data_IF_964203661602
#
_entry.id   IF_964203661602
#
_cell.length_a   1.000
_cell.length_b   1.000
_cell.length_c   1.000
_cell.angle_alpha   90.00
_cell.angle_beta   90.00
_cell.angle_gamma   90.00
#
_symmetry.space_group_name_H-M   'P 1'
#
loop_
_entity.id
_entity.type
_entity.pdbx_description
1 polymer ?
#
# COMPACT_ATOMS: atom_id res chain seq x y z
N UNK A 1 -51.64 -2.95 -6.69
CA UNK A 1 -51.13 -3.94 -5.64
C UNK A 1 -50.37 -4.44 -6.66
N UNK A 2 -49.88 -5.12 -8.12
CA UNK A 2 -49.34 -6.16 -8.54
C UNK A 2 -48.03 -5.44 -9.22
N UNK A 3 -47.79 -4.38 -9.11
CA UNK A 3 -46.39 -3.92 -9.75
C UNK A 3 -45.52 -3.85 -8.17
N UNK A 4 -45.63 -3.52 -7.38
CA UNK A 4 -45.11 -3.57 -6.32
C UNK A 4 -44.17 -5.16 -6.24
N UNK A 5 -45.23 -5.97 -6.15
CA UNK A 5 -45.30 -7.36 -5.61
C UNK A 5 -43.64 -7.66 -6.87
N UNK A 6 -43.96 -7.08 -8.14
CA UNK A 6 -43.03 -7.94 -8.64
C UNK A 6 -41.61 -6.78 -9.12
N UNK A 7 -42.11 -5.61 -8.45
CA UNK A 7 -40.61 -4.78 -7.80
C UNK A 7 -39.78 -5.80 -7.11
N UNK A 8 -40.14 -5.63 -6.18
CA UNK A 8 -40.08 -6.61 -5.02
C UNK A 8 -39.40 -7.91 -4.86
N UNK A 9 -40.20 -8.54 -6.22
CA UNK A 9 -39.41 -10.05 -6.00
C UNK A 9 -38.08 -9.98 -7.64
N UNK A 10 -38.18 -8.81 -8.06
CA UNK A 10 -37.04 -8.27 -9.13
C UNK A 10 -36.03 -7.85 -8.02
N UNK A 11 -35.66 -7.09 -6.86
CA UNK A 11 -34.82 -6.71 -5.78
C UNK A 11 -34.17 -7.61 -5.38
N UNK A 12 -35.15 -8.79 -4.97
CA UNK A 12 -34.88 -9.98 -4.33
C UNK A 12 -34.21 -11.05 -5.33
N UNK A 13 -34.48 -10.80 -6.24
CA UNK A 13 -33.94 -11.97 -7.43
C UNK A 13 -32.25 -11.35 -7.79
N UNK A 14 -32.36 -10.04 -7.86
CA UNK A 14 -30.99 -9.09 -7.97
C UNK A 14 -30.09 -9.60 -6.94
N UNK A 15 -30.26 -9.32 -5.62
CA UNK A 15 -29.85 -9.15 -4.83
C UNK A 15 -29.30 -10.82 -4.48
N UNK A 16 -30.11 -11.85 -4.94
CA UNK A 16 -29.85 -13.14 -4.61
C UNK A 16 -28.59 -13.48 -5.37
N UNK A 17 -29.09 -13.47 -6.60
CA UNK A 17 -28.20 -13.50 -7.61
C UNK A 17 -26.42 -12.62 -7.38
N UNK A 18 -26.72 -11.56 -7.20
CA UNK A 18 -25.34 -10.65 -6.74
C UNK A 18 -24.46 -11.47 -5.52
N UNK A 19 -25.54 -11.49 -4.42
CA UNK A 19 -24.96 -12.49 -3.27
C UNK A 19 -24.05 -14.09 -4.04
N UNK A 20 -24.88 -14.77 -5.00
CA UNK A 20 -24.80 -16.08 -5.55
C UNK A 20 -23.31 -15.56 -6.06
N UNK A 21 -23.64 -14.49 -7.01
CA UNK A 21 -21.99 -14.33 -7.29
C UNK A 21 -20.95 -14.19 -6.94
N UNK A 22 -20.84 -13.47 -5.94
CA UNK A 22 -20.33 -12.59 -4.71
C UNK A 22 -19.73 -13.94 -3.84
N UNK A 23 -20.57 -14.98 -3.53
CA UNK A 23 -20.35 -16.29 -3.06
C UNK A 23 -19.05 -17.57 -3.69
N UNK A 24 -19.77 -17.03 -5.35
CA UNK A 24 -18.99 -18.24 -6.15
C UNK A 24 -17.78 -17.87 -6.68
N UNK A 25 -17.52 -16.25 -6.40
CA UNK A 25 -16.72 -15.56 -7.32
C UNK A 25 -15.30 -16.02 -7.00
N UNK A 26 -14.56 -16.50 -8.28
CA UNK A 26 -13.06 -16.28 -7.75
C UNK A 26 -12.51 -15.87 -7.29
N UNK A 27 -11.91 -14.88 -5.98
CA UNK A 27 -10.96 -14.14 -5.34
C UNK A 27 -9.82 -14.40 -5.65
N UNK A 28 -9.39 -16.00 -5.52
CA UNK A 28 -7.73 -16.09 -5.81
C UNK A 28 -7.32 -15.67 -7.31
N UNK A 29 -7.69 -16.60 -8.42
CA UNK A 29 -8.24 -15.89 -9.62
C UNK A 29 -7.90 -14.37 -9.87
N UNK A 30 -9.31 -13.86 -9.49
CA UNK A 30 -8.48 -12.09 -9.55
C UNK A 30 -7.16 -11.50 -8.82
N UNK A 31 -6.88 -12.73 -7.65
CA UNK A 31 -5.88 -11.76 -6.93
C UNK A 31 -4.37 -11.87 -7.79
N UNK A 32 -4.49 -13.06 -8.32
CA UNK A 32 -3.67 -13.89 -9.34
C UNK A 32 -3.16 -12.63 -10.28
N UNK A 33 -4.68 -12.70 -11.26
CA UNK A 33 -4.68 -11.19 -12.65
C UNK A 33 -4.24 -9.91 -12.43
N UNK A 34 -4.68 -9.66 -10.66
CA UNK A 34 -4.06 -8.04 -10.22
C UNK A 34 -2.72 -8.22 -10.18
N UNK A 35 -2.25 -9.69 -9.29
CA UNK A 35 -0.65 -9.20 -9.23
C UNK A 35 -0.07 -9.40 -10.69
N UNK A 36 -0.46 -9.97 -11.45
CA UNK A 36 0.78 -10.13 -12.77
C UNK A 36 0.24 -8.89 -13.92
N UNK A 37 -0.60 -7.84 -13.73
CA UNK A 37 -0.79 -6.97 -13.91
C UNK A 37 0.35 -5.85 -13.40
N UNK A 38 0.71 -5.71 -11.45
CA UNK A 38 1.34 -5.14 -10.72
C UNK A 38 2.79 -5.68 -11.39
N UNK A 39 3.09 -7.07 -11.76
CA UNK A 39 4.52 -7.37 -11.76
C UNK A 39 4.60 -6.52 -12.97
N UNK A 40 3.62 -6.75 -14.53
CA UNK A 40 3.83 -6.33 -15.65
C UNK A 40 4.47 -4.47 -15.89
N UNK A 41 3.76 -3.95 -14.65
CA UNK A 41 3.54 -2.45 -14.80
C UNK A 41 4.80 -2.34 -13.90
N UNK A 42 5.07 -3.16 -12.86
CA UNK A 42 6.61 -2.54 -12.61
C UNK A 42 7.67 -2.38 -12.99
N UNK A 43 7.76 -4.01 -13.78
CA UNK A 43 8.61 -4.66 -14.64
C UNK A 43 9.11 -2.81 -15.86
N UNK A 44 8.15 -2.61 -16.36
CA UNK A 44 8.01 -1.89 -16.95
C UNK A 44 8.79 -0.35 -16.88
N UNK A 45 8.93 -0.36 -15.02
CA UNK A 45 9.58 0.85 -14.86
C UNK A 45 10.83 0.92 -13.96
N UNK A 46 11.04 -0.63 -14.17
CA UNK A 46 12.65 -1.00 -13.62
C UNK A 46 12.75 -1.97 -12.23
N UNK A 47 11.48 -2.37 -12.07
CA UNK A 47 11.10 -2.64 -10.69
C UNK A 47 10.98 -4.43 -11.09
N UNK A 48 11.43 -5.07 -10.46
CA UNK A 48 11.15 -6.64 -10.50
C UNK A 48 10.37 -6.81 -9.06
N UNK A 49 9.42 -7.35 -9.54
CA UNK A 49 7.99 -7.97 -8.20
C UNK A 49 7.71 -9.50 -8.33
N UNK A 50 8.10 -10.10 -7.37
CA UNK A 50 8.21 -11.76 -6.91
C UNK A 50 7.35 -11.80 -5.66
N UNK A 51 6.80 -13.02 -5.82
CA UNK A 51 5.93 -13.34 -4.78
C UNK A 51 5.98 -14.92 -4.86
N UNK A 52 5.99 -15.95 -3.79
CA UNK A 52 6.32 -17.54 -3.38
C UNK A 52 4.53 -17.56 -3.49
N UNK A 53 3.49 -17.03 -3.75
CA UNK A 53 2.32 -17.39 -3.52
C UNK A 53 1.33 -16.27 -3.67
N UNK A 54 0.21 -15.99 -4.10
CA UNK A 54 -0.96 -15.12 -4.43
C UNK A 54 -1.93 -15.85 -4.02
N UNK A 55 -2.95 -15.17 -2.70
CA UNK A 55 -4.13 -16.27 -2.36
C UNK A 55 -4.93 -14.88 -2.40
N UNK A 56 -6.16 -15.48 -2.01
CA UNK A 56 -7.75 -14.67 -1.17
C UNK A 56 -8.49 -15.36 -0.66
N UNK A 57 -7.90 -14.57 1.12
CA UNK A 57 -8.38 -15.14 2.41
C UNK A 57 -9.66 -14.39 2.63
N UNK A 58 -10.62 -15.30 2.94
CA UNK A 58 -11.83 -14.87 3.53
C UNK A 58 -12.98 -14.42 2.37
N UNK A 59 -14.33 -13.92 2.81
CA UNK A 59 -15.33 -13.45 1.48
C UNK A 59 -15.94 -11.99 2.01
N UNK A 60 -15.75 -11.84 2.99
CA UNK A 60 -16.31 -10.16 3.01
C UNK A 60 -15.94 -9.35 4.19
N UNK A 61 -15.08 -8.32 3.66
CA UNK A 61 -14.25 -8.23 2.40
C UNK A 61 -13.43 -9.58 2.20
N UNK A 62 -12.85 -10.21 1.22
CA UNK A 62 -11.90 -10.75 0.84
C UNK A 62 -10.50 -9.96 1.20
N UNK A 63 -9.43 -11.00 1.52
CA UNK A 63 -8.31 -10.51 2.28
C UNK A 63 -7.40 -10.43 0.66
N UNK A 64 -6.35 -9.80 0.39
CA UNK A 64 -6.14 -10.37 -0.98
C UNK A 64 -4.09 -10.95 0.03
N UNK A 65 -3.56 -11.69 -0.36
CA UNK A 65 -2.69 -11.94 0.81
C UNK A 65 -1.26 -12.65 -0.52
N UNK A 66 -0.34 -12.16 -0.25
CA UNK A 66 0.94 -12.52 -1.02
C UNK A 66 1.81 -12.65 -0.10
N UNK A 67 2.69 -13.86 -0.19
CA UNK A 67 3.34 -14.66 0.43
C UNK A 67 4.57 -14.47 -0.28
N UNK A 68 6.36 -14.05 0.88
CA UNK A 68 7.28 -13.46 0.28
C UNK A 68 7.42 -12.70 -0.92
N UNK A 69 6.84 -11.98 -0.51
CA UNK A 69 6.55 -10.57 -1.93
C UNK A 69 8.27 -10.12 -1.78
N UNK A 70 8.80 -10.00 -2.69
CA UNK A 70 10.02 -9.21 -2.96
C UNK A 70 10.21 -8.40 -3.80
N UNK A 71 10.55 -7.25 -3.47
CA UNK A 71 10.72 -6.33 -4.41
C UNK A 71 12.25 -5.98 -4.95
N UNK A 72 12.86 -5.71 -5.63
CA UNK A 72 13.93 -5.24 -6.78
C UNK A 72 14.11 -4.50 -7.29
N UNK A 73 14.90 -3.41 -6.96
CA UNK A 73 15.48 -2.50 -8.31
C UNK A 73 16.77 -2.66 -8.31
N UNK A 74 17.77 -1.75 -9.33
CA UNK A 74 19.37 -1.60 -9.01
C UNK A 74 19.53 -0.57 -7.60
N UNK A 75 18.38 0.05 -7.22
CA UNK A 75 19.27 0.86 -5.98
C UNK A 75 18.32 0.73 -4.44
N UNK A 76 17.53 -0.12 -4.59
CA UNK A 76 16.50 -0.61 -3.53
C UNK A 76 16.11 -1.87 -4.01
N UNK A 77 16.16 -2.84 -2.25
CA UNK A 77 15.62 -4.73 -2.65
C UNK A 77 14.86 -4.68 -1.06
N UNK A 78 14.18 -5.17 -1.42
CA UNK A 78 13.26 -5.73 -0.19
C UNK A 78 12.04 -6.81 -0.52
N UNK A 79 12.29 -7.14 0.92
CA UNK A 79 11.54 -8.64 0.88
C UNK A 79 10.60 -8.67 2.03
N UNK A 80 8.85 -9.03 1.96
CA UNK A 80 8.26 -8.81 2.61
C UNK A 80 7.35 -10.15 2.85
N UNK A 81 7.58 -10.85 4.31
CA UNK A 81 7.05 -12.39 4.31
C UNK A 81 5.80 -12.52 4.29
N UNK A 82 4.84 -11.35 4.18
CA UNK A 82 3.61 -11.74 4.38
C UNK A 82 2.74 -10.45 3.76
N UNK A 83 1.85 -10.15 2.74
CA UNK A 83 1.56 -9.10 2.40
C UNK A 83 -0.07 -9.11 2.66
N UNK A 84 -0.53 -8.76 3.35
CA UNK A 84 -2.55 -8.42 3.50
C UNK A 84 -3.15 -7.18 2.93
N UNK A 85 -3.77 -7.42 2.16
CA UNK A 85 -4.53 -6.26 1.18
C UNK A 85 -5.82 -6.43 0.92
N UNK A 86 -6.62 -5.73 2.65
CA UNK A 86 -8.47 -5.78 2.68
C UNK A 86 -8.65 -4.31 2.24
N UNK A 87 -9.11 -5.22 0.97
CA UNK A 87 -10.27 -3.80 0.56
C UNK A 87 -11.40 -2.80 1.49
N UNK A 88 -11.57 -1.73 1.90
CA UNK A 88 -12.16 -1.05 2.84
C UNK A 88 -13.56 -1.10 1.91
N UNK A 89 -14.83 -1.72 1.81
CA UNK A 89 -15.98 -1.21 0.98
C UNK A 89 -16.68 0.22 1.47
N UNK A 90 -16.54 0.22 3.03
CA UNK A 90 -17.03 1.67 3.53
C UNK A 90 -16.37 2.81 3.41
N UNK A 91 -14.95 2.73 3.20
CA UNK A 91 -14.29 3.70 3.15
C UNK A 91 -14.10 4.10 1.65
N UNK A 92 -14.34 2.94 0.82
CA UNK A 92 -14.61 3.13 -0.76
C UNK A 92 -15.72 4.10 -1.21
N UNK A 93 -16.92 3.42 -0.32
CA UNK A 93 -18.47 4.56 -0.75
C UNK A 93 -17.81 5.96 -0.30
N UNK A 94 -17.54 5.99 1.14
CA UNK A 94 -17.31 7.03 1.79
C UNK A 94 -16.27 8.56 0.88
N UNK A 95 -15.37 7.36 0.69
CA UNK A 95 -14.37 8.36 -0.57
C UNK A 95 -14.40 8.73 -1.91
N UNK A 96 -15.45 7.74 -2.18
CA UNK A 96 -16.06 7.59 -3.45
C UNK A 96 -14.95 7.41 -4.53
N UNK A 97 -13.87 6.37 -3.75
CA UNK A 97 -12.68 6.04 -4.41
C UNK A 97 -12.01 4.89 -3.47
N UNK A 98 -11.82 3.99 -4.62
CA UNK A 98 -10.70 2.72 -4.18
C UNK A 98 -10.22 2.83 -3.23
N UNK A 99 -10.20 2.21 -2.17
CA UNK A 99 -9.34 1.75 0.03
C UNK A 99 -9.39 0.25 -0.18
N UNK A 100 -7.76 0.65 0.25
CA UNK A 100 -7.83 -0.56 1.39
C UNK A 100 -6.90 -0.15 2.58
N UNK A 101 -6.88 -1.31 3.40
CA UNK A 101 -5.96 -1.71 4.09
C UNK A 101 -4.79 -2.36 3.64
N UNK A 102 -3.50 -2.02 3.74
CA UNK A 102 -2.35 -2.88 3.44
C UNK A 102 -1.86 -2.76 5.04
N UNK A 103 -1.13 -4.19 5.28
CA UNK A 103 -0.17 -5.02 6.40
C UNK A 103 0.88 -5.64 5.96
N UNK A 104 1.97 -5.66 6.25
CA UNK A 104 2.93 -6.27 5.62
C UNK A 104 3.60 -6.84 7.22
N UNK A 105 4.04 -7.98 6.88
CA UNK A 105 4.91 -9.02 8.09
C UNK A 105 5.84 -9.25 8.07
N UNK A 106 7.17 -9.09 8.55
CA UNK A 106 8.41 -9.63 8.32
C UNK A 106 9.07 -8.93 7.12
N UNK A 107 8.87 -7.10 7.25
CA UNK A 107 9.74 -6.77 6.10
C UNK A 107 10.97 -6.59 5.88
N UNK A 108 12.11 -6.98 5.42
CA UNK A 108 13.23 -6.76 5.19
C UNK A 108 13.84 -5.70 3.91
N UNK A 109 14.43 -4.80 4.45
CA UNK A 109 14.78 -4.07 3.08
C UNK A 109 16.39 -3.64 3.02
N UNK A 110 17.04 -4.30 2.47
CA UNK A 110 18.23 -3.98 1.88
C UNK A 110 18.89 -2.66 1.21
N UNK A 111 19.26 -2.21 1.84
CA UNK A 111 19.83 -0.38 1.62
C UNK A 111 21.18 -1.14 0.85
N UNK A 112 21.66 -0.03 -0.19
CA UNK A 112 22.98 -0.34 -0.60
C UNK A 112 24.13 0.56 0.00
N UNK A 113 24.49 0.21 1.22
CA UNK A 113 25.04 0.58 2.02
C UNK A 113 26.33 -0.62 2.66
N UNK A 114 27.78 -0.62 2.62
CA UNK A 114 28.27 -1.30 2.55
C UNK A 114 28.56 -1.88 3.56
N UNK A 115 28.58 -3.00 3.90
CA UNK A 115 28.99 -3.47 5.81
C UNK A 115 27.45 -3.43 6.30
N UNK A 116 26.80 -2.94 5.70
CA UNK A 116 25.21 -2.68 6.54
C UNK A 116 24.33 -4.31 6.36
N UNK A 117 23.87 -4.73 8.17
CA UNK A 117 22.83 -5.47 7.70
C UNK A 117 21.57 -4.45 7.34
N UNK A 118 20.41 -5.36 6.65
CA UNK A 118 19.51 -5.22 6.07
C UNK A 118 18.57 -4.55 7.49
N UNK A 119 17.56 -3.67 6.65
CA UNK A 119 16.71 -2.81 7.96
C UNK A 119 16.05 -4.09 8.03
N UNK A 120 15.42 -4.23 8.97
CA UNK A 120 14.19 -5.36 9.48
C UNK A 120 12.80 -4.44 10.00
N UNK A 121 11.70 -4.68 9.42
CA UNK A 121 10.37 -4.30 10.22
C UNK A 121 9.93 -5.26 10.45
N UNK A 122 9.56 -5.49 11.48
CA UNK A 122 8.73 -5.92 11.91
C UNK A 122 6.64 -6.10 11.46
N UNK A 123 6.55 -5.11 11.36
CA UNK A 123 5.08 -4.86 10.73
C UNK A 123 5.11 -3.67 10.13
N UNK A 124 4.59 -3.58 8.98
CA UNK A 124 4.16 -2.01 8.41
C UNK A 124 2.68 -1.86 7.51
N UNK A 125 1.71 -1.00 8.53
CA UNK A 125 0.36 -0.94 7.94
C UNK A 125 0.30 0.43 7.48
N UNK A 126 -0.55 0.81 6.44
CA UNK A 126 -1.40 1.90 5.78
C UNK A 126 -2.88 1.21 5.38
N UNK A 127 -3.21 2.52 5.54
CA UNK A 127 -5.05 2.83 4.76
C UNK A 127 -4.65 3.73 3.50
N UNK A 128 -4.82 3.26 2.45
CA UNK A 128 -4.26 3.39 1.05
C UNK A 128 -5.80 4.25 0.19
N UNK A 129 -5.83 5.00 -0.23
CA UNK A 129 -7.28 5.62 -1.38
C UNK A 129 -6.65 5.73 -2.39
N UNK A 130 -7.32 5.88 -3.38
CA UNK A 130 -6.56 6.01 -4.94
C UNK A 130 -7.60 6.81 -5.74
N UNK A 131 -7.61 7.96 -5.84
CA UNK A 131 -8.02 9.35 -6.53
C UNK A 131 -7.05 9.87 -7.13
N UNK A 132 -7.37 10.52 -8.62
CA UNK A 132 -7.40 10.99 -9.18
C UNK A 132 -5.45 10.54 -9.74
N UNK A 133 -5.03 9.16 -10.09
CA UNK A 133 -4.23 8.86 -10.22
C UNK A 133 -2.92 9.08 -9.05
N UNK A 134 -3.75 9.39 -8.31
CA UNK A 134 -2.86 9.69 -7.34
C UNK A 134 -3.29 8.10 -5.96
N UNK A 135 -2.40 7.74 -5.20
CA UNK A 135 -2.31 6.77 -4.22
C UNK A 135 -2.15 7.64 -2.92
N UNK A 136 -3.05 7.60 -1.94
CA UNK A 136 -3.27 8.44 -0.99
C UNK A 136 -2.52 7.29 0.46
N UNK A 137 -1.58 7.31 1.24
CA UNK A 137 -1.49 6.43 2.20
C UNK A 137 -1.31 7.01 3.72
N UNK A 138 -2.59 6.71 4.10
CA UNK A 138 -2.36 7.39 5.65
C UNK A 138 -2.46 6.63 6.92
N UNK A 139 -2.19 6.85 7.69
CA UNK A 139 -2.10 6.51 9.27
C UNK A 139 -0.72 5.27 8.70
N UNK A 140 -0.01 5.36 8.18
CA UNK A 140 1.50 4.49 7.85
C UNK A 140 2.69 4.20 9.12
N UNK A 141 2.14 3.31 9.70
CA UNK A 141 2.93 2.69 10.81
C UNK A 141 3.69 1.37 10.40
N UNK A 142 4.99 1.81 11.26
CA UNK A 142 5.85 0.70 10.73
C UNK A 142 6.42 0.54 12.52
N UNK A 143 6.93 -1.16 12.57
CA UNK A 143 7.72 -1.67 13.90
C UNK A 143 8.94 -1.83 13.52
N UNK A 144 9.85 -1.93 14.29
CA UNK A 144 11.28 -2.89 13.87
C UNK A 144 12.39 -1.70 14.47
N UNK A 145 13.00 -1.84 13.46
CA UNK A 145 14.49 -0.64 13.37
C UNK A 145 14.40 0.48 13.78
N UNK A 146 13.22 0.78 12.44
CA UNK A 146 12.51 2.00 12.36
C UNK A 146 11.07 2.20 12.62
N UNK A 147 10.60 2.96 13.04
CA UNK A 147 9.34 3.01 13.13
C UNK A 147 9.26 4.68 12.63
N UNK A 148 8.22 4.41 11.38
CA UNK A 148 8.09 5.56 10.50
C UNK A 148 6.19 5.82 10.66
N UNK A 149 5.78 7.03 10.71
CA UNK A 149 4.66 7.37 11.16
C UNK A 149 4.15 8.29 10.46
N UNK A 150 3.11 8.46 9.52
CA UNK A 150 2.28 9.96 9.31
C UNK A 150 1.46 9.27 7.58
N UNK A 151 2.00 9.96 6.88
CA UNK A 151 1.40 10.16 5.30
C UNK A 151 2.19 10.51 4.14
N UNK A 152 1.69 9.76 3.37
CA UNK A 152 2.52 9.91 1.96
C UNK A 152 1.21 9.65 0.51
N UNK A 153 1.63 10.42 -0.04
CA UNK A 153 1.41 10.10 -1.31
C UNK A 153 1.80 10.61 -2.56
N UNK A 154 1.17 9.06 -3.22
CA UNK A 154 2.67 9.07 -4.13
C UNK A 154 1.85 8.95 -5.84
N UNK A 155 2.56 9.23 -6.86
CA UNK A 155 2.02 9.05 -7.99
C UNK A 155 2.12 7.34 -8.80
N UNK A 156 1.11 6.55 -8.44
CA UNK A 156 1.75 4.73 -8.77
C UNK A 156 1.97 4.76 -10.45
N UNK A 157 1.61 5.87 -11.55
CA UNK A 157 2.57 6.04 -12.96
C UNK A 157 3.85 6.06 -12.82
N UNK A 158 4.79 6.45 -11.89
CA UNK A 158 5.88 7.26 -11.63
C UNK A 158 6.88 6.82 -10.89
N UNK A 159 5.95 6.29 -9.95
CA UNK A 159 6.64 5.75 -8.53
C UNK A 159 7.41 6.98 -7.25
N UNK A 160 6.97 7.96 -8.34
CA UNK A 160 7.10 9.89 -7.97
C UNK A 160 6.37 9.84 -6.19
N UNK A 161 7.05 9.71 -5.00
CA UNK A 161 6.48 11.10 -3.71
C UNK A 161 6.33 12.76 -4.05
N UNK A 162 4.95 12.55 -4.36
CA UNK A 162 4.33 13.90 -4.59
C UNK A 162 3.99 14.70 -2.94
N UNK A 163 3.79 14.12 -2.32
CA UNK A 163 3.90 14.67 -0.71
C UNK A 163 4.13 13.46 0.11
N UNK A 164 4.50 14.02 1.53
CA UNK A 164 4.76 13.40 2.42
C UNK A 164 4.74 14.37 3.90
N UNK A 165 4.75 13.40 4.85
CA UNK A 165 4.62 13.95 6.28
C UNK A 165 4.42 12.58 7.04
N UNK A 166 6.13 12.22 6.50
CA UNK A 166 6.39 10.89 7.50
C UNK A 166 7.28 11.96 8.73
N UNK A 167 7.33 11.19 10.19
CA UNK A 167 7.99 10.95 11.33
C UNK A 167 8.94 9.77 11.25
N UNK A 168 10.16 9.74 11.23
CA UNK A 168 10.97 8.27 11.16
C UNK A 168 11.73 8.49 12.74
N UNK A 169 11.89 7.42 13.19
CA UNK A 169 12.80 6.83 14.68
C UNK A 169 12.90 5.91 14.91
N UNK A 170 13.63 5.52 15.41
CA UNK A 170 14.47 4.10 15.83
C UNK A 170 15.84 3.84 16.28
N UNK A 171 16.50 2.45 16.89
CA UNK A 171 17.80 2.32 16.66
C UNK A 171 18.46 2.33 15.66
N UNK A 172 18.52 2.21 14.17
CA UNK A 172 18.82 2.42 12.88
C UNK A 172 18.70 3.88 12.28
N UNK A 173 17.66 4.68 12.76
CA UNK A 173 17.69 5.98 12.34
C UNK A 173 18.87 6.66 11.99
N UNK A 174 20.11 6.54 12.56
CA UNK A 174 21.01 7.39 12.22
C UNK A 174 21.56 6.97 10.49
N UNK A 175 20.70 5.80 10.28
CA UNK A 175 21.06 4.83 8.83
C UNK A 175 20.58 6.32 7.63
N UNK A 176 19.47 7.22 7.89
CA UNK A 176 18.84 8.00 7.46
C UNK A 176 19.97 9.47 6.92
N UNK A 177 21.16 9.22 7.64
CA UNK A 177 22.18 10.45 7.49
C UNK A 177 22.50 9.77 5.67
N UNK A 178 22.76 8.90 5.79
CA UNK A 178 23.22 8.67 3.85
C UNK A 178 22.00 8.71 2.98
N UNK A 179 20.72 8.96 3.37
CA UNK A 179 19.71 9.02 2.49
C UNK A 179 19.24 10.72 2.32
N UNK A 180 20.00 11.42 2.94
CA UNK A 180 19.82 12.66 2.78
C UNK A 180 20.37 13.74 1.87
N UNK A 181 21.13 12.84 0.99
CA UNK A 181 21.51 13.54 -0.49
C UNK A 181 20.25 13.20 -1.66
N UNK A 182 19.67 11.97 -1.01
CA UNK A 182 18.45 11.62 -2.12
C UNK A 182 17.22 11.80 -1.71
N UNK A 183 16.65 12.45 -0.62
CA UNK A 183 15.83 12.21 -0.04
C UNK A 183 15.59 13.81 0.87
N UNK A 184 14.34 14.19 0.82
CA UNK A 184 14.00 15.82 1.58
C UNK A 184 14.41 15.28 2.91
N UNK A 185 15.10 14.51 3.85
CA UNK A 185 15.20 14.67 5.17
C UNK A 185 15.94 15.59 5.86
N UNK A 186 15.00 15.96 7.03
CA UNK A 186 15.52 17.04 8.31
C UNK A 186 15.41 16.23 9.29
N UNK A 187 16.31 16.59 9.87
CA UNK A 187 16.51 15.89 11.66
C UNK A 187 15.68 17.06 12.58
N UNK A 188 15.17 16.77 13.46
CA UNK A 188 14.69 17.62 14.07
C UNK A 188 14.77 17.06 15.82
N UNK A 189 15.91 16.00 15.65
CA UNK A 189 16.41 15.50 17.31
C UNK A 189 17.12 14.71 16.62
N UNK A 190 17.71 14.25 18.19
CA UNK A 190 19.12 13.05 18.42
C UNK A 190 18.95 11.81 17.25
N UNK A 191 17.68 11.45 17.59
CA UNK A 191 17.19 10.36 16.84
C UNK A 191 15.39 10.23 16.37
N UNK A 192 15.36 11.52 15.81
CA UNK A 192 13.49 11.96 14.95
C UNK A 192 14.27 12.86 13.72
N UNK A 193 13.51 11.95 12.59
CA UNK A 193 14.16 12.27 11.22
C UNK A 193 12.73 12.57 10.54
N UNK A 194 12.61 13.75 9.91
CA UNK A 194 11.28 13.95 9.19
C UNK A 194 11.77 14.24 7.77
N UNK A 195 10.41 13.31 7.27
CA UNK A 195 10.51 13.69 5.74
C UNK A 195 8.89 14.43 5.40
N UNK A 196 9.62 15.72 5.12
CA UNK A 196 8.48 16.56 4.55
C UNK A 196 8.71 17.14 3.01
N UNK A 197 7.84 16.76 2.37
CA UNK A 197 7.16 17.01 0.94
C UNK A 197 6.17 18.02 0.78
N UNK A 198 6.22 19.32 0.65
CA UNK A 198 4.81 20.16 0.64
C UNK A 198 4.52 19.36 -1.30
N UNK A 199 3.52 19.45 -1.57
CA UNK A 199 2.77 20.01 -2.74
C UNK A 199 3.10 20.63 -3.48
N UNK A 200 3.90 20.71 -4.78
CA UNK A 200 4.79 21.51 -5.28
C UNK A 200 3.76 22.45 -6.10
N UNK A 201 2.93 23.24 -5.97
CA UNK A 201 2.08 23.88 -6.07
C UNK A 201 1.19 24.96 -5.22
N UNK A 202 1.28 25.17 -4.03
CA UNK A 202 0.97 26.28 -3.09
C UNK A 202 2.06 27.46 -3.45
N UNK A 203 2.06 28.30 -4.28
CA UNK A 203 2.78 30.02 -4.59
C UNK A 203 1.70 30.41 -3.22
N UNK A 204 2.45 30.67 -2.06
CA UNK A 204 2.16 31.83 -1.00
C UNK A 204 2.65 32.91 -1.94
N UNK A 205 1.27 33.61 -2.73
CA UNK A 205 1.11 34.81 -2.97
C UNK A 205 -0.25 35.06 -2.43
N UNK A 206 -0.48 35.63 -1.16
CA UNK A 206 -0.96 36.80 -0.70
C UNK A 206 -0.39 37.32 0.72
#
# INVERSE_FOLDING_TARGET
MRCGRAILLLLVSIAAFCLSFWLFFPFSDLAETAWNNAVLSASGQGFRLDSSGVSAEGRFPPTFVLSNARMSSPLLSGEAGRADITPSVIESVLKMAPAAAVKLDRVSVNLPVPGQAPLYLSSAEARTVFRNGRLEMTGVRTGGDLEISGTIVLSPASFKILESDLVIRGERSALLEYFRSILPLRKEGPETWVLKRGAAGRNDTD
#
